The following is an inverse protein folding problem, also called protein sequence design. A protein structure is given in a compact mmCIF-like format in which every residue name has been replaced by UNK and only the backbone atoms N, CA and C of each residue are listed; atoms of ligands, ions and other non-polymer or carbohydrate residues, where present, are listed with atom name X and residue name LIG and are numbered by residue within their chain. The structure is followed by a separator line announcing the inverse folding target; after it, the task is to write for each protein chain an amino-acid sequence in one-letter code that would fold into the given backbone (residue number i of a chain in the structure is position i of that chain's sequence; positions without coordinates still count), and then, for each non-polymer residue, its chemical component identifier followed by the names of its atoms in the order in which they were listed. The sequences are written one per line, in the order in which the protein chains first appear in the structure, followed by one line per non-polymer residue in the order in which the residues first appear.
data_IF_449801004262
#
_entry.id   IF_449801004262
#
_cell.length_a   1.000
_cell.length_b   1.000
_cell.length_c   1.000
_cell.angle_alpha   90.00
_cell.angle_beta   90.00
_cell.angle_gamma   90.00
#
_symmetry.space_group_name_H-M   'P 1'
#
loop_
_entity.id
_entity.type
_entity.pdbx_description
1 polymer ?
#
# COMPACT_ATOMS: atom_id res chain seq x y z
N UNK A 1 -16.08 -15.55 -13.63
CA UNK A 1 -15.22 -14.67 -13.60
C UNK A 1 -15.49 -14.17 -12.00
N UNK A 2 -14.45 -14.05 -11.14
CA UNK A 2 -14.75 -13.44 -9.80
C UNK A 2 -14.08 -12.13 -9.58
N UNK A 3 -12.96 -11.94 -10.00
CA UNK A 3 -12.58 -10.75 -9.54
C UNK A 3 -11.44 -9.57 -10.72
N UNK A 4 -12.13 -8.69 -10.75
CA UNK A 4 -11.68 -7.30 -11.55
C UNK A 4 -10.54 -6.43 -10.81
N UNK A 5 -10.39 -6.74 -9.60
CA UNK A 5 -10.17 -5.47 -8.43
C UNK A 5 -8.64 -4.57 -8.76
N UNK A 6 -7.88 -5.81 -9.68
CA UNK A 6 -6.84 -5.04 -9.66
C UNK A 6 -6.32 -4.96 -11.82
N UNK A 7 -5.11 -4.49 -12.18
CA UNK A 7 -4.64 -4.60 -13.03
C UNK A 7 -3.37 -5.85 -13.43
N UNK A 8 -3.52 -6.43 -12.52
CA UNK A 8 -3.08 -7.75 -12.68
C UNK A 8 -4.09 -8.96 -12.98
N UNK A 9 -5.04 -8.67 -13.28
CA UNK A 9 -5.69 -9.95 -14.11
C UNK A 9 -5.54 -10.40 -15.27
N UNK A 10 -6.09 -11.83 -14.96
CA UNK A 10 -5.63 -12.40 -16.19
C UNK A 10 -5.79 -12.20 -17.66
N UNK A 11 -5.20 -11.80 -18.47
CA UNK A 11 -5.68 -11.05 -19.95
C UNK A 11 -6.59 -10.57 -20.09
N UNK A 12 -6.04 -9.28 -18.98
CA UNK A 12 -7.04 -7.80 -18.97
C UNK A 12 -8.84 -8.06 -18.60
N UNK A 13 -8.97 -9.36 -18.76
CA UNK A 13 -10.42 -10.07 -18.50
C UNK A 13 -10.89 -10.04 -17.30
N UNK A 14 -10.20 -10.20 -16.38
CA UNK A 14 -10.40 -10.43 -15.04
C UNK A 14 -9.52 -11.67 -14.17
N UNK A 15 -10.15 -12.50 -13.11
CA UNK A 15 -9.67 -13.82 -12.44
C UNK A 15 -11.00 -14.37 -12.82
N UNK A 16 -10.46 -15.97 -13.58
CA UNK A 16 -11.55 -16.58 -13.86
C UNK A 16 -11.25 -17.81 -13.26
N UNK A 17 -9.98 -18.66 -12.55
CA UNK A 17 -9.20 -19.62 -12.15
C UNK A 17 -9.73 -20.05 -10.63
N UNK A 18 -9.03 -20.91 -10.18
CA UNK A 18 -9.34 -21.60 -8.53
C UNK A 18 -8.93 -20.37 -7.91
N UNK A 19 -8.26 -19.63 -8.30
CA UNK A 19 -7.92 -18.55 -7.23
C UNK A 19 -6.82 -16.96 -8.28
N UNK A 20 -7.12 -16.00 -7.63
CA UNK A 20 -6.50 -14.73 -8.13
C UNK A 20 -4.82 -14.26 -9.20
N UNK A 21 -4.91 -14.30 -9.61
CA UNK A 21 -3.05 -13.61 -10.40
C UNK A 21 -2.44 -13.64 -8.57
N UNK A 22 -3.44 -12.98 -7.41
CA UNK A 22 -2.31 -12.68 -6.04
C UNK A 22 -3.14 -13.69 -5.36
N UNK A 23 -3.07 -14.60 -5.32
CA UNK A 23 -3.33 -16.08 -4.87
C UNK A 23 -4.94 -15.73 -3.59
N UNK A 24 -5.97 -14.61 -4.30
CA UNK A 24 -6.80 -14.13 -3.62
C UNK A 24 -8.05 -15.59 -4.08
N UNK A 25 -9.36 -15.90 -2.92
CA UNK A 25 -10.10 -16.92 -3.40
C UNK A 25 -11.24 -15.88 -3.55
N UNK A 26 -11.80 -16.95 -4.47
CA UNK A 26 -13.11 -16.33 -5.00
C UNK A 26 -14.05 -15.66 -4.07
N UNK A 27 -14.49 -16.09 -2.62
CA UNK A 27 -14.82 -15.90 -1.70
C UNK A 27 -14.17 -14.51 -1.05
N UNK A 28 -13.02 -14.19 -1.13
CA UNK A 28 -12.31 -13.03 -0.53
C UNK A 28 -12.62 -11.84 -1.17
N UNK A 29 -12.35 -12.30 -2.87
CA UNK A 29 -12.61 -11.41 -3.79
C UNK A 29 -14.29 -10.82 -3.65
N UNK A 30 -15.42 -11.66 -3.45
CA UNK A 30 -16.46 -11.19 -3.36
C UNK A 30 -17.10 -10.35 -2.05
N UNK A 31 -15.88 -10.92 -0.94
CA UNK A 31 -16.17 -9.73 0.28
C UNK A 31 -15.67 -8.98 -0.01
N UNK A 32 -14.20 -8.54 -0.60
CA UNK A 32 -14.15 -7.05 -1.00
C UNK A 32 -14.72 -6.39 -1.65
N UNK A 33 -16.00 -6.87 -2.71
CA UNK A 33 -16.63 -6.34 -3.74
C UNK A 33 -17.62 -5.93 -3.04
N UNK A 34 -18.32 -6.44 -1.72
CA UNK A 34 -19.91 -6.00 -0.81
C UNK A 34 -18.68 -4.96 -0.27
N UNK A 35 -17.39 -5.06 0.47
CA UNK A 35 -17.57 -4.17 1.02
C UNK A 35 -17.13 -2.89 0.48
N UNK A 36 -16.50 -2.43 -0.67
CA UNK A 36 -16.60 -2.26 -1.66
C UNK A 36 -18.37 -1.43 -1.93
N UNK A 37 -19.50 -2.05 -2.13
CA UNK A 37 -20.43 -1.52 -2.71
C UNK A 37 -20.98 -1.18 -1.03
N UNK A 38 -21.04 -1.56 -0.02
CA UNK A 38 -20.79 -0.97 1.47
C UNK A 38 -20.49 0.62 1.42
N UNK A 39 -19.14 0.97 1.13
CA UNK A 39 -18.90 2.12 1.20
C UNK A 39 -19.23 2.99 0.71
N UNK A 40 -19.35 2.42 -0.81
CA UNK A 40 -20.39 3.31 -2.16
C UNK A 40 -21.86 4.10 -0.98
N UNK A 41 -22.11 2.89 -0.73
CA UNK A 41 -23.69 3.00 -0.08
C UNK A 41 -23.25 4.01 1.19
N UNK A 42 -22.59 4.22 1.72
CA UNK A 42 -22.19 4.92 3.03
C UNK A 42 -21.48 6.09 2.81
N UNK A 43 -20.60 6.41 1.33
CA UNK A 43 -20.70 7.48 1.00
C UNK A 43 -22.05 8.30 0.63
N UNK A 44 -22.91 7.92 -0.78
CA UNK A 44 -24.07 8.23 -0.94
C UNK A 44 -25.00 8.63 0.18
N UNK A 45 -25.28 8.25 1.49
CA UNK A 45 -25.88 8.38 2.79
C UNK A 45 -25.49 9.93 3.11
N UNK A 46 -23.61 10.01 3.28
CA UNK A 46 -23.40 10.87 3.96
C UNK A 46 -23.93 12.41 3.24
N UNK A 47 -23.45 12.20 1.62
CA UNK A 47 -24.63 13.81 0.97
C UNK A 47 -24.34 14.97 1.85
N UNK A 48 -25.35 15.54 2.26
CA UNK A 48 -24.84 16.58 3.20
C UNK A 48 -25.36 16.79 4.25
N UNK A 49 -25.22 15.61 5.00
CA UNK A 49 -25.05 15.25 6.41
C UNK A 49 -23.97 15.33 7.11
N UNK A 50 -23.66 15.81 8.46
CA UNK A 50 -22.39 15.68 8.53
C UNK A 50 -21.31 14.89 9.09
N UNK A 51 -20.61 14.97 8.41
CA UNK A 51 -19.19 13.48 8.29
C UNK A 51 -18.52 13.68 9.68
N UNK A 52 -17.86 12.87 10.33
CA UNK A 52 -17.17 12.37 11.35
C UNK A 52 -15.82 12.03 11.10
N UNK A 53 -14.75 12.48 12.18
CA UNK A 53 -13.51 11.96 11.71
C UNK A 53 -13.17 10.08 11.88
N UNK A 54 -14.65 9.54 12.34
CA UNK A 54 -14.55 7.89 12.68
C UNK A 54 -15.21 7.81 10.90
N UNK A 55 -16.52 8.25 10.64
CA UNK A 55 -16.75 8.01 8.70
C UNK A 55 -15.69 8.67 8.29
N UNK A 56 -14.38 9.55 8.16
CA UNK A 56 -13.70 9.48 7.52
C UNK A 56 -12.71 8.46 7.64
N UNK A 57 -12.24 8.19 8.69
CA UNK A 57 -11.56 6.84 9.19
C UNK A 57 -12.10 5.29 7.95
N UNK A 58 -13.36 5.27 8.50
CA UNK A 58 -13.82 4.10 7.95
C UNK A 58 -13.47 3.94 6.74
N UNK A 59 -14.40 5.32 5.70
CA UNK A 59 -14.01 5.23 4.17
C UNK A 59 -12.22 4.97 4.11
N UNK A 60 -11.59 5.20 4.78
CA UNK A 60 -9.85 5.48 4.16
C UNK A 60 -9.41 4.22 4.69
N UNK A 61 -9.75 3.43 5.82
CA UNK A 61 -9.49 1.90 6.13
C UNK A 61 -10.13 0.99 5.13
N UNK A 62 -11.68 1.03 4.86
CA UNK A 62 -12.27 0.21 4.04
C UNK A 62 -11.55 0.18 2.21
N UNK A 63 -11.27 1.41 2.08
CA UNK A 63 -10.64 1.78 0.69
C UNK A 63 -9.26 0.63 0.43
N UNK A 64 -8.32 1.12 1.79
CA UNK A 64 -7.27 0.21 1.60
C UNK A 64 -7.57 -1.20 2.06
N UNK A 65 -8.40 -1.52 2.81
CA UNK A 65 -8.59 -2.79 2.87
C UNK A 65 -8.79 -3.97 1.65
N UNK A 66 -8.97 -3.11 0.34
CA UNK A 66 -9.37 -3.57 -0.42
C UNK A 66 -8.18 -3.60 -1.99
N UNK A 67 -7.64 -2.91 -1.36
CA UNK A 67 -6.31 -3.20 -2.50
C UNK A 67 -5.81 -4.29 -2.46
N UNK A 68 -5.19 -4.45 -3.57
CA UNK A 68 -4.51 -6.26 -4.24
C UNK A 68 -3.62 -5.95 -2.77
N UNK A 69 -3.62 -7.27 -2.44
CA UNK A 69 -2.25 -8.31 -1.29
C UNK A 69 -2.15 -7.41 -0.38
N UNK A 70 -3.55 -6.58 0.11
CA UNK A 70 -3.64 -6.11 2.04
C UNK A 70 -4.22 -7.34 2.48
N UNK A 71 -5.32 -7.67 2.16
CA UNK A 71 -6.34 -8.63 3.17
C UNK A 71 -6.70 -9.85 2.35
N UNK A 72 -6.10 -11.09 2.93
CA UNK A 72 -6.91 -12.22 2.66
C UNK A 72 -8.04 -13.09 3.55
N UNK A 73 -8.04 -12.26 4.70
CA UNK A 73 -8.87 -12.79 6.01
C UNK A 73 -10.41 -12.72 5.60
N UNK A 74 -11.36 -13.61 5.35
CA UNK A 74 -12.69 -13.31 5.32
C UNK A 74 -13.29 -12.79 6.58
N UNK A 75 -12.78 -13.27 7.32
CA UNK A 75 -13.57 -12.60 9.23
C UNK A 75 -13.49 -10.81 8.69
N UNK A 76 -12.02 -11.27 9.04
CA UNK A 76 -11.72 -9.44 8.93
C UNK A 76 -12.66 -8.29 8.02
N UNK A 77 -12.89 -9.04 6.49
CA UNK A 77 -13.73 -8.64 5.53
C UNK A 77 -14.64 -8.04 5.99
N UNK A 78 -15.47 -9.13 6.70
CA UNK A 78 -16.80 -9.03 7.34
C UNK A 78 -17.17 -7.82 8.79
N UNK A 79 -15.78 -8.04 9.56
CA UNK A 79 -16.01 -7.19 10.60
C UNK A 79 -16.19 -5.78 9.96
N UNK A 80 -15.33 -5.55 9.06
CA UNK A 80 -15.33 -4.11 8.26
C UNK A 80 -16.26 -3.86 7.37
N UNK A 81 -17.06 -4.64 7.12
CA UNK A 81 -18.25 -4.55 6.59
C UNK A 81 -19.56 -4.33 7.41
N UNK A 82 -19.43 -4.78 8.17
CA UNK A 82 -20.15 -4.52 9.54
C UNK A 82 -20.09 -2.90 10.38
N UNK A 83 -18.79 -2.43 10.43
CA UNK A 83 -18.24 -1.26 11.11
C UNK A 83 -19.09 -0.41 9.77
N UNK A 84 -18.51 -0.41 8.46
CA UNK A 84 -19.66 0.05 7.02
C UNK A 84 -21.03 0.17 7.66
N UNK A 85 -21.74 -0.75 7.75
CA UNK A 85 -23.14 -1.22 7.76
C UNK A 85 -23.55 0.18 9.04
N UNK A 86 -22.82 -0.31 10.22
CA UNK A 86 -22.73 0.57 11.56
C UNK A 86 -23.02 1.66 11.58
N UNK A 87 -21.73 2.56 10.57
CA UNK A 87 -21.96 3.49 10.39
C UNK A 87 -22.93 4.47 9.69
N UNK A 88 -22.95 3.82 8.34
CA UNK A 88 -24.54 4.46 7.54
C UNK A 88 -25.46 4.15 8.50
N UNK A 89 -25.62 3.03 9.25
CA UNK A 89 -27.17 3.25 10.35
C UNK A 89 -27.39 4.63 11.24
N UNK A 90 -25.96 5.05 11.58
CA UNK A 90 -26.37 6.10 12.70
C UNK A 90 -26.43 7.61 11.74
N UNK A 91 -26.17 7.58 10.34
CA UNK A 91 -26.39 8.76 9.54
C UNK A 91 -27.38 9.40 8.85
N UNK A 92 -28.14 7.88 8.46
CA UNK A 92 -29.48 7.36 8.20
C UNK A 92 -29.96 6.44 9.18
N UNK A 93 -30.97 6.64 9.74
CA UNK A 93 -31.90 6.34 10.94
C UNK A 93 -32.58 5.52 9.86
N UNK A 94 -32.96 4.38 10.75
CA UNK A 94 -34.09 3.14 10.01
C UNK A 94 -35.55 4.43 10.09
N UNK A 95 -35.81 4.87 9.27
CA UNK A 95 -36.97 5.61 9.00
C UNK A 95 -38.00 5.26 8.73
N UNK A 96 -39.22 4.13 9.87
CA UNK A 96 -40.21 3.36 10.01
C UNK A 96 -41.21 4.74 9.45
N UNK A 97 -41.11 5.90 9.34
CA UNK A 97 -41.92 6.73 9.53
C UNK A 97 -42.19 7.64 8.02
N UNK A 98 -41.14 7.21 7.34
CA UNK A 98 -41.28 7.64 6.00
C UNK A 98 -41.61 7.34 5.00
N UNK A 99 -42.78 7.30 4.27
CA UNK A 99 -43.48 6.57 3.16
C UNK A 99 -42.42 6.91 1.92
N UNK A 100 -41.89 7.38 2.04
CA UNK A 100 -40.55 7.91 0.90
C UNK A 100 -39.34 7.65 1.05
N UNK A 101 -38.75 6.79 -0.06
CA UNK A 101 -37.60 6.21 0.42
C UNK A 101 -36.49 7.23 0.87
N UNK A 102 -35.94 7.69 1.29
CA UNK A 102 -34.86 8.85 1.79
C UNK A 102 -33.71 8.68 0.91
N UNK A 103 -33.81 9.00 -0.53
CA UNK A 103 -32.75 8.51 -1.68
C UNK A 103 -31.99 6.97 -1.22
N UNK A 104 -31.41 6.73 -2.73
CA UNK A 104 -30.88 5.38 -2.81
C UNK A 104 -29.73 4.99 -2.13
N UNK A 105 -29.95 4.88 -0.97
CA UNK A 105 -28.75 4.96 -0.04
C UNK A 105 -28.48 3.12 -0.01
N UNK A 106 -29.05 2.29 -0.63
CA UNK A 106 -28.65 0.83 -0.55
C UNK A 106 -27.10 0.68 -0.85
N UNK A 107 -26.54 -0.27 -0.12
CA UNK A 107 -25.26 -1.09 -1.00
C UNK A 107 -24.86 -1.13 -2.30
N UNK A 108 -24.25 -0.52 -2.86
CA UNK A 108 -23.74 -1.14 -4.07
C UNK A 108 -23.51 -2.43 -4.73
N UNK A 109 -24.26 -3.04 -5.75
CA UNK A 109 -23.74 -3.65 -6.12
C UNK A 109 -22.92 -3.96 -7.15
N UNK A 110 -21.58 -4.34 -6.95
CA UNK A 110 -20.28 -4.30 -7.69
C UNK A 110 -20.58 -5.06 -8.79
N UNK A 111 -21.44 -6.06 -9.48
CA UNK A 111 -21.53 -6.68 -10.51
C UNK A 111 -22.42 -5.33 -11.22
N UNK A 112 -22.99 -4.05 -10.86
CA UNK A 112 -23.74 -2.90 -12.26
C UNK A 112 -22.08 -2.43 -12.64
N UNK A 113 -21.13 -2.51 -12.02
CA UNK A 113 -20.10 -2.11 -12.55
C UNK A 113 -19.31 -3.11 -13.49
N UNK A 114 -19.48 -4.20 -12.82
CA UNK A 114 -18.38 -5.11 -13.55
C UNK A 114 -19.08 -5.68 -15.14
N UNK A 115 -20.23 -5.07 -15.41
CA UNK A 115 -21.47 -5.63 -16.59
C UNK A 115 -21.53 -4.38 -17.24
N UNK A 116 -21.23 -3.53 -16.73
CA UNK A 116 -21.79 -2.06 -17.69
C UNK A 116 -20.60 -1.79 -19.10
N UNK A 117 -21.49 -0.84 -19.78
CA UNK A 117 -20.36 -0.49 -20.69
C UNK A 117 -18.74 -0.55 -20.80
N UNK A 118 -18.12 -0.78 -21.22
CA UNK A 118 -16.50 -1.00 -21.46
C UNK A 118 -16.06 -0.06 -21.39
N UNK A 119 -16.23 1.13 -22.05
CA UNK A 119 -16.49 2.79 -21.83
C UNK A 119 -16.45 3.47 -19.93
N UNK A 120 -17.62 2.64 -19.84
CA UNK A 120 -18.22 3.41 -18.10
C UNK A 120 -17.56 2.60 -17.31
N UNK A 121 -17.86 1.03 -17.98
CA UNK A 121 -16.44 0.27 -16.75
C UNK A 121 -15.10 0.52 -16.57
N UNK A 122 -14.18 0.95 -17.60
CA UNK A 122 -13.00 1.57 -17.43
C UNK A 122 -13.08 2.81 -16.72
N UNK A 123 -13.74 3.96 -16.82
CA UNK A 123 -13.75 5.02 -16.06
C UNK A 123 -14.06 4.81 -14.68
N UNK A 124 -15.28 4.66 -14.53
CA UNK A 124 -15.20 4.03 -12.99
C UNK A 124 -14.33 2.92 -12.54
N UNK A 125 -13.78 2.01 -13.00
CA UNK A 125 -12.37 1.53 -12.54
C UNK A 125 -11.44 2.13 -12.73
N UNK A 126 -11.06 3.27 -13.16
CA UNK A 126 -9.98 4.55 -13.20
C UNK A 126 -10.06 4.98 -11.52
N UNK A 127 -11.40 5.22 -11.86
CA UNK A 127 -11.93 6.30 -10.43
C UNK A 127 -11.60 5.38 -9.06
N UNK A 128 -12.22 4.22 -9.02
CA UNK A 128 -11.72 3.17 -7.57
C UNK A 128 -10.65 3.01 -7.36
N UNK A 129 -9.70 2.60 -8.66
CA UNK A 129 -8.61 2.29 -8.57
C UNK A 129 -7.62 3.30 -7.96
N UNK A 130 -7.90 4.51 -8.47
CA UNK A 130 -7.13 5.88 -7.81
C UNK A 130 -7.60 6.08 -6.60
N UNK A 131 -8.70 6.02 -6.59
CA UNK A 131 -9.11 6.76 -4.94
C UNK A 131 -8.85 5.42 -3.57
N UNK A 132 -8.42 4.11 -4.27
CA UNK A 132 -8.09 2.74 -3.42
C UNK A 132 -6.49 3.01 -2.76
N UNK A 133 -5.53 3.27 -3.93
CA UNK A 133 -4.48 3.93 -4.20
C UNK A 133 -4.12 5.20 -3.31
N UNK A 134 -4.95 6.35 -3.23
CA UNK A 134 -5.10 7.42 -2.56
C UNK A 134 -5.54 7.50 -0.97
N UNK A 135 -6.00 6.45 -0.92
CA UNK A 135 -6.76 6.38 0.54
C UNK A 135 -5.54 5.25 1.30
N UNK A 136 -4.74 4.65 1.01
CA UNK A 136 -3.39 4.03 1.72
C UNK A 136 -2.15 5.05 2.47
N UNK A 137 -2.41 6.30 0.90
CA UNK A 137 -1.79 7.48 1.38
C UNK A 137 -2.39 8.71 2.30
N UNK A 138 -3.20 8.37 2.24
CA UNK A 138 -4.41 9.62 3.64
C UNK A 138 -4.15 8.62 5.09
N UNK A 139 -4.01 7.05 4.71
CA UNK A 139 -4.34 6.22 6.09
C UNK A 139 -2.97 6.45 6.32
N UNK A 140 -1.23 6.27 6.14
CA UNK A 140 -0.75 6.81 6.39
C UNK A 140 0.05 8.19 7.40
N UNK A 141 -1.08 8.98 6.23
CA UNK A 141 -0.88 10.42 6.97
C UNK A 141 -1.33 10.41 8.16
N UNK A 142 -2.80 9.69 8.00
CA UNK A 142 -4.15 10.05 9.16
C UNK A 142 -3.28 9.15 10.56
N UNK A 143 -2.32 8.32 10.37
CA UNK A 143 -2.07 7.63 11.61
C UNK A 143 -0.41 8.84 12.02
N UNK A 144 -0.23 9.30 11.60
CA UNK A 144 0.85 10.40 12.33
C UNK A 144 0.03 11.75 12.41
N UNK A 145 -1.22 11.99 12.61
CA UNK A 145 -2.30 12.90 12.74
C UNK A 145 -2.32 13.81 11.47
N UNK A 146 -1.91 13.93 10.79
CA UNK A 146 -2.38 14.26 9.38
C UNK A 146 -3.62 13.92 8.52
N UNK A 147 -4.58 14.88 8.34
CA UNK A 147 -5.95 15.15 7.69
C UNK A 147 -5.86 16.33 6.63
N UNK A 148 -6.75 16.07 5.75
CA UNK A 148 -7.08 16.73 4.81
C UNK A 148 -8.72 16.75 4.76
N UNK A 149 -9.43 17.73 4.88
CA UNK A 149 -10.82 17.86 4.50
C UNK A 149 -11.83 17.57 2.58
N UNK A 150 -10.23 18.28 2.14
CA UNK A 150 -10.53 18.56 0.39
C UNK A 150 -10.36 17.12 0.29
N UNK A 151 -9.15 16.32 0.60
CA UNK A 151 -8.68 14.90 0.33
C UNK A 151 -10.22 13.96 0.70
N UNK A 152 -10.70 14.25 2.34
CA UNK A 152 -11.40 13.53 2.68
C UNK A 152 -13.11 13.52 1.71
N UNK A 153 -13.18 14.52 1.40
CA UNK A 153 -14.61 15.69 0.68
C UNK A 153 -14.76 14.48 -0.60
N UNK A 154 -13.53 14.31 -1.23
CA UNK A 154 -13.44 13.83 -2.83
C UNK A 154 -13.36 12.40 -2.55
N UNK A 155 -13.31 11.67 -1.34
CA UNK A 155 -13.28 10.21 -1.42
C UNK A 155 -14.94 9.90 -1.30
N UNK A 156 -15.60 10.63 -0.68
CA UNK A 156 -17.31 10.05 -0.45
C UNK A 156 -17.56 10.88 -2.11
N UNK A 157 -17.61 11.93 -2.94
CA UNK A 157 -17.66 12.27 -4.21
C UNK A 157 -17.53 11.42 -4.96
N UNK A 158 -16.07 10.52 -5.06
CA UNK A 158 -15.43 9.93 -5.82
C UNK A 158 -16.46 8.25 -6.10
N UNK A 159 -16.36 7.85 -4.61
CA UNK A 159 -17.41 6.63 -4.42
C UNK A 159 -18.88 6.98 -4.59
N UNK A 160 -19.34 8.01 -4.42
CA UNK A 160 -20.74 8.15 -5.16
C UNK A 160 -21.22 8.61 -6.58
N UNK A 161 -20.18 8.82 -7.39
CA UNK A 161 -20.07 8.63 -9.14
C UNK A 161 -20.06 7.37 -9.07
N UNK A 162 -19.31 6.59 -8.64
CA UNK A 162 -19.43 5.35 -9.46
C UNK A 162 -20.74 4.43 -9.05
N UNK A 163 -21.11 4.62 -8.05
CA UNK A 163 -22.78 4.20 -7.56
C UNK A 163 -23.43 4.81 -8.32
N UNK A 164 -23.73 6.02 -9.05
CA UNK A 164 -24.69 6.90 -10.01
C UNK A 164 -24.20 5.95 -11.45
N UNK A 165 -25.83 6.16 -12.04
CA UNK A 165 -25.71 6.08 -13.48
C UNK A 165 -25.31 7.76 -14.23
N UNK A 166 -24.03 7.15 -14.73
CA UNK A 166 -23.51 8.65 -15.59
C UNK A 166 -22.93 8.36 -16.58
N UNK A 167 -22.92 8.90 -17.86
CA UNK A 167 -21.81 9.05 -19.00
C UNK A 167 -20.59 9.06 -18.89
N UNK A 168 -19.93 8.90 -20.25
CA UNK A 168 -18.72 9.56 -20.17
C UNK A 168 -18.25 10.95 -19.57
N UNK A 169 -18.97 11.86 -20.45
CA UNK A 169 -18.63 13.65 -19.87
C UNK A 169 -19.01 13.78 -19.20
N UNK A 170 -19.26 13.29 -18.06
CA UNK A 170 -19.57 13.26 -16.59
C UNK A 170 -18.22 12.60 -15.89
N UNK A 171 -18.28 11.01 -16.37
CA UNK A 171 -16.84 10.49 -15.24
C UNK A 171 -15.76 11.07 -15.91
N UNK A 172 -15.06 11.44 -17.16
CA UNK A 172 -13.80 11.58 -17.78
C UNK A 172 -13.26 13.08 -16.79
N UNK A 173 -13.92 14.09 -16.41
CA UNK A 173 -13.43 15.30 -15.07
C UNK A 173 -13.36 14.35 -14.28
N UNK A 174 -14.12 13.58 -13.20
CA UNK A 174 -13.88 12.85 -12.59
C UNK A 174 -12.61 12.17 -12.07
N UNK A 175 -11.96 11.57 -13.31
CA UNK A 175 -11.07 10.53 -13.12
C UNK A 175 -9.72 11.74 -13.37
N UNK A 176 -9.77 12.57 -14.19
CA UNK A 176 -8.67 13.36 -13.75
C UNK A 176 -8.48 14.13 -12.73
N UNK A 177 -9.81 14.53 -11.84
CA UNK A 177 -9.56 14.96 -10.41
C UNK A 177 -9.42 13.84 -9.02
N UNK A 178 -9.19 12.80 -9.87
CA UNK A 178 -8.60 11.92 -8.93
C UNK A 178 -7.44 12.28 -9.30
N UNK A 179 -6.44 12.55 -10.28
CA UNK A 179 -4.75 12.55 -10.06
C UNK A 179 -4.87 13.78 -9.73
N UNK A 180 -5.53 14.98 -9.30
CA UNK A 180 -5.12 16.28 -8.56
C UNK A 180 -5.48 16.40 -7.33
N UNK A 181 -6.35 15.46 -7.20
CA UNK A 181 -6.49 15.48 -5.37
C UNK A 181 -5.67 13.91 -4.69
N UNK A 182 -4.77 13.02 -5.88
CA UNK A 182 -4.11 12.24 -5.12
C UNK A 182 -3.01 13.29 -4.99
N UNK A 183 -2.69 14.07 -6.09
CA UNK A 183 -1.13 15.15 -5.54
C UNK A 183 -1.56 15.64 -4.43
N UNK A 184 -2.53 16.40 -3.68
CA UNK A 184 -2.68 16.90 -2.65
C UNK A 184 -2.87 15.52 -1.67
N UNK A 185 -2.71 14.47 -1.65
CA UNK A 185 -2.60 13.63 -0.40
C UNK A 185 -1.50 12.99 -0.79
N UNK A 186 -0.62 13.18 -1.64
CA UNK A 186 0.76 12.94 -1.34
C UNK A 186 1.30 13.89 -1.17
N UNK A 187 1.26 15.45 -1.23
CA UNK A 187 2.01 15.99 -0.43
C UNK A 187 1.46 16.19 0.86
N UNK A 188 0.81 15.87 1.46
CA UNK A 188 -0.25 15.83 2.81
C UNK A 188 0.65 14.43 3.37
N UNK A 189 1.22 13.70 2.65
CA UNK A 189 1.95 12.38 3.16
C UNK A 189 3.00 12.67 3.01
N UNK A 190 3.68 13.17 2.24
CA UNK A 190 5.20 13.85 2.56
C UNK A 190 6.00 14.73 3.26
N UNK A 191 4.56 15.74 3.76
CA UNK A 191 4.71 16.39 5.18
C UNK A 191 4.20 15.81 5.91
N UNK A 192 3.74 14.75 6.13
CA UNK A 192 3.30 14.09 7.35
C UNK A 192 4.74 13.24 8.30
N UNK A 193 5.75 12.29 7.16
CA UNK A 193 6.72 11.75 6.84
C UNK A 193 7.73 12.40 7.09
N UNK A 194 8.09 13.66 6.74
CA UNK A 194 8.89 14.61 6.57
C UNK A 194 8.95 15.56 7.79
N UNK A 195 8.03 15.90 8.87
CA UNK A 195 7.73 16.08 9.90
C UNK A 195 7.63 15.30 11.06
N UNK A 196 7.32 14.23 10.76
CA UNK A 196 7.71 13.11 11.88
C UNK A 196 8.62 12.37 12.18
N UNK A 197 9.33 12.51 10.83
CA UNK A 197 10.74 11.25 10.64
C UNK A 197 12.11 12.39 10.40
N UNK A 198 12.26 13.29 9.59
CA UNK A 198 12.74 14.44 8.90
C UNK A 198 12.97 14.03 7.96
N UNK A 199 13.75 14.81 6.94
CA UNK A 199 13.71 14.98 5.44
C UNK A 199 14.65 13.74 5.14
N UNK A 200 13.97 13.02 4.14
CA UNK A 200 15.54 11.73 3.85
C UNK A 200 16.27 12.40 3.19
N UNK A 201 17.73 11.54 3.51
CA UNK A 201 19.01 11.69 3.26
C UNK A 201 19.49 10.87 2.42
N UNK A 202 20.62 10.86 1.29
CA UNK A 202 21.10 9.72 0.92
C UNK A 202 21.99 9.20 1.59
N UNK A 203 21.12 7.43 1.72
CA UNK A 203 21.88 6.50 2.68
C UNK A 203 21.68 5.03 2.22
N UNK A 204 23.57 4.71 2.62
CA UNK A 204 23.86 3.22 1.86
C UNK A 204 23.17 2.31 2.86
N UNK A 205 22.39 1.13 2.24
CA UNK A 205 22.04 0.11 2.83
C UNK A 205 22.36 -1.19 2.72
N UNK A 206 23.17 -1.83 3.86
CA UNK A 206 23.65 -2.49 3.66
C UNK A 206 22.60 -3.79 3.07
N UNK A 207 22.34 -4.67 2.04
CA UNK A 207 22.20 -6.34 1.93
C UNK A 207 22.34 -7.55 2.80
N UNK A 208 23.48 -7.55 3.90
CA UNK A 208 24.08 -8.64 4.10
C UNK A 208 23.32 -8.86 6.22
N UNK A 209 23.04 -9.37 6.46
CA UNK A 209 22.20 -10.20 7.87
C UNK A 209 23.30 -10.66 8.80
N UNK A 210 23.50 -10.08 9.90
CA UNK A 210 24.27 -10.01 11.04
C UNK A 210 23.97 -10.95 11.63
N UNK A 211 24.69 -12.19 12.27
CA UNK A 211 24.58 -12.99 13.07
C UNK A 211 23.74 -12.57 14.25
N UNK A 212 22.87 -13.71 14.91
CA UNK A 212 21.72 -13.26 15.52
C UNK A 212 20.31 -13.03 15.82
N UNK A 213 19.17 -12.87 16.76
CA UNK A 213 18.17 -12.08 16.77
C UNK A 213 17.31 -11.45 15.65
N UNK A 214 16.90 -11.30 14.80
CA UNK A 214 16.03 -9.96 13.81
C UNK A 214 15.02 -10.38 13.37
N UNK A 215 14.07 -9.56 13.15
CA UNK A 215 12.77 -9.46 12.42
C UNK A 215 13.11 -8.98 11.17
N UNK A 216 12.31 -9.33 10.27
CA UNK A 216 12.28 -8.43 9.06
C UNK A 216 10.61 -8.11 8.91
N UNK A 217 11.14 -6.49 8.56
CA UNK A 217 9.31 -6.10 8.47
C UNK A 217 9.41 -5.46 7.17
N UNK A 218 8.21 -5.49 6.48
CA UNK A 218 7.90 -5.27 5.59
C UNK A 218 6.50 -4.74 5.11
N UNK A 219 6.18 -4.05 4.18
CA UNK A 219 5.11 -2.93 3.93
C UNK A 219 5.71 -1.24 3.34
N UNK A 220 4.90 -0.21 4.18
CA UNK A 220 5.20 1.17 4.20
C UNK A 220 4.82 1.93 5.04
N UNK A 221 4.55 1.19 6.15
CA UNK A 221 4.16 1.68 7.85
C UNK A 221 5.67 2.44 8.58
N UNK A 222 5.75 3.59 8.37
CA UNK A 222 6.69 4.12 8.88
C UNK A 222 6.39 4.56 10.35
N UNK A 223 5.76 4.51 11.11
CA UNK A 223 4.95 4.75 12.01
C UNK A 223 4.87 3.01 13.15
N UNK A 224 4.53 1.96 12.16
CA UNK A 224 4.81 0.69 13.04
C UNK A 224 6.21 0.60 12.77
N UNK A 225 7.19 0.79 11.96
CA UNK A 225 8.61 0.47 12.01
C UNK A 225 9.30 1.28 13.12
N UNK A 226 8.79 2.22 13.10
CA UNK A 226 9.43 3.13 14.53
C UNK A 226 9.23 2.57 15.97
N UNK A 227 7.78 2.12 16.42
CA UNK A 227 7.18 1.55 17.17
C UNK A 227 8.19 0.72 17.28
N UNK A 228 8.40 -0.47 16.65
CA UNK A 228 9.10 -1.46 16.74
C UNK A 228 10.65 -1.05 16.93
N UNK A 229 11.08 -0.39 16.61
CA UNK A 229 12.58 0.30 16.79
C UNK A 229 12.68 1.02 18.25
N UNK A 230 11.88 1.21 18.97
CA UNK A 230 10.97 1.81 20.01
C UNK A 230 11.36 0.41 20.69
N UNK A 231 10.38 -0.72 20.89
CA UNK A 231 10.32 -1.40 21.76
C UNK A 231 11.48 -2.51 21.39
N UNK A 232 12.12 -2.91 20.63
CA UNK A 232 13.12 -3.27 20.20
C UNK A 232 15.10 -2.98 20.67
N UNK A 233 14.78 -1.46 21.36
CA UNK A 233 15.90 -0.88 21.85
C UNK A 233 16.28 -1.91 22.84
N UNK A 234 17.63 -2.03 23.01
CA UNK A 234 18.50 -2.86 23.79
C UNK A 234 17.92 -4.43 24.19
N UNK A 235 17.50 -4.76 23.33
CA UNK A 235 16.92 -6.44 23.35
C UNK A 235 18.08 -7.31 22.36
N UNK A 236 18.71 -6.76 22.12
CA UNK A 236 19.82 -7.41 20.77
C UNK A 236 19.32 -7.98 19.60
N UNK A 237 18.01 -7.62 18.98
CA UNK A 237 17.23 -7.87 18.32
C UNK A 237 17.75 -6.40 17.20
N UNK A 238 17.91 -7.49 15.77
CA UNK A 238 18.45 -6.59 14.46
C UNK A 238 17.27 -6.38 13.74
N UNK A 239 17.24 -5.28 13.10
CA UNK A 239 15.64 -4.87 12.52
C UNK A 239 16.19 -4.78 11.08
N UNK A 240 15.46 -6.03 9.82
CA UNK A 240 15.62 -5.36 8.26
C UNK A 240 14.50 -4.88 7.78
N UNK A 241 14.44 -4.29 6.96
CA UNK A 241 13.42 -3.82 6.30
C UNK A 241 13.35 -4.90 5.14
N UNK A 242 12.11 -5.21 4.48
CA UNK A 242 12.34 -5.68 3.03
C UNK A 242 11.19 -4.85 1.95
N UNK A 243 11.90 -4.97 0.97
CA UNK A 243 10.67 -4.58 -0.56
C UNK A 243 10.68 -2.68 -0.02
N UNK A 244 9.41 -2.57 -0.28
CA UNK A 244 9.23 -0.97 -0.47
C UNK A 244 9.32 -0.64 0.98
N UNK A 245 9.82 -0.73 2.03
CA UNK A 245 10.24 -0.05 2.99
C UNK A 245 11.33 0.20 3.28
N UNK A 246 12.50 -0.04 2.06
CA UNK A 246 14.36 0.46 1.84
C UNK A 246 13.68 1.36 2.31
N UNK A 247 13.24 2.81 1.55
CA UNK A 247 13.04 4.10 1.89
C UNK A 247 13.26 4.42 3.67
N UNK A 248 13.14 3.76 4.90
CA UNK A 248 12.79 4.36 5.96
C UNK A 248 14.07 4.51 6.34
N UNK A 249 14.71 4.31 6.16
CA UNK A 249 16.72 4.00 5.85
C UNK A 249 17.40 5.41 6.00
N UNK A 250 16.86 6.25 5.26
CA UNK A 250 16.77 7.68 4.95
C UNK A 250 16.51 8.62 5.77
N UNK A 251 15.47 8.32 6.81
CA UNK A 251 14.83 9.11 7.35
C UNK A 251 15.29 9.55 8.99
N UNK A 252 15.96 10.72 9.12
CA UNK A 252 17.05 11.00 10.50
C UNK A 252 16.27 10.23 11.43
N UNK A 253 15.21 10.32 11.93
CA UNK A 253 14.48 9.59 12.85
C UNK A 253 14.27 7.90 13.25
N UNK A 254 14.08 7.37 12.54
CA UNK A 254 14.73 6.08 12.21
C UNK A 254 15.55 5.43 11.97
N UNK A 255 16.70 6.31 11.40
CA UNK A 255 18.15 5.87 11.42
C UNK A 255 19.21 5.88 12.35
N UNK A 256 18.60 6.84 13.58
CA UNK A 256 19.15 6.94 14.65
C UNK A 256 19.23 5.71 15.35
N UNK A 257 18.18 4.85 15.03
CA UNK A 257 18.16 3.39 15.68
C UNK A 257 19.52 2.43 15.66
N UNK A 258 20.22 2.17 16.00
CA UNK A 258 21.71 1.48 15.69
C UNK A 258 21.21 0.06 15.54
N UNK A 259 20.46 -0.68 15.32
CA UNK A 259 19.56 -1.58 15.58
C UNK A 259 18.51 -1.94 14.04
N UNK A 260 18.60 -0.77 13.78
CA UNK A 260 17.89 -0.89 12.10
C UNK A 260 19.45 -0.81 11.16
N UNK A 261 19.30 -2.25 10.88
CA UNK A 261 20.35 -2.87 10.02
C UNK A 261 21.03 -2.59 8.20
N UNK A 262 19.71 -3.30 8.01
CA UNK A 262 19.63 -3.47 6.88
C UNK A 262 18.63 -3.48 5.68
N UNK A 263 18.62 -3.83 4.79
CA UNK A 263 17.35 -4.54 3.88
C UNK A 263 17.68 -6.02 3.80
N UNK A 264 16.18 -6.58 3.91
CA UNK A 264 16.61 -8.18 3.73
C UNK A 264 15.47 -8.27 1.96
N UNK A 265 16.14 -9.34 1.61
CA UNK A 265 15.58 -9.31 0.17
C UNK A 265 15.17 -8.69 -0.91
N UNK A 266 14.92 -8.81 -1.79
CA UNK A 266 14.28 -8.10 -2.96
C UNK A 266 13.01 -7.52 -3.34
N UNK A 267 11.96 -8.17 -3.59
CA UNK A 267 11.00 -7.36 -3.70
C UNK A 267 10.05 -8.07 -3.50
N UNK A 268 8.46 -7.75 -3.39
CA UNK A 268 7.27 -8.35 -2.77
C UNK A 268 6.91 -9.91 -3.39
N UNK A 269 7.10 -9.67 -4.79
CA UNK A 269 6.56 -10.92 -5.36
C UNK A 269 7.64 -11.99 -5.14
N UNK A 270 9.19 -11.95 -4.69
CA UNK A 270 9.76 -13.07 -4.12
C UNK A 270 9.90 -13.50 -2.95
N UNK A 271 9.10 -12.52 -2.28
CA UNK A 271 8.84 -13.32 -0.58
C UNK A 271 8.33 -14.95 -0.28
N UNK A 272 7.74 -15.59 -0.77
CA UNK A 272 7.77 -16.99 -1.32
C UNK A 272 9.12 -17.46 -1.17
N UNK A 273 9.84 -16.90 -1.57
CA UNK A 273 11.11 -17.72 -1.91
C UNK A 273 12.13 -17.26 -0.84
N UNK A 274 12.12 -15.74 -0.52
CA UNK A 274 12.88 -15.34 0.47
C UNK A 274 12.90 -15.20 1.63
N UNK A 275 11.48 -15.45 2.21
CA UNK A 275 10.95 -15.78 3.42
C UNK A 275 11.28 -17.53 3.74
N UNK A 276 11.26 -18.23 2.75
CA UNK A 276 11.01 -20.05 3.59
C UNK A 276 12.32 -20.26 3.95
N UNK A 277 11.78 -21.17 4.84
CA UNK A 277 13.05 -21.54 5.93
C UNK A 277 13.80 -20.33 6.81
N UNK A 278 13.26 -19.06 6.55
CA UNK A 278 13.96 -17.80 7.26
C UNK A 278 13.87 -17.82 9.08
N UNK A 279 15.30 -17.62 9.84
CA UNK A 279 15.10 -18.27 11.53
C UNK A 279 14.57 -16.93 11.61
N UNK A 280 13.64 -16.06 11.44
CA UNK A 280 12.88 -14.94 12.16
C UNK A 280 11.97 -14.59 11.77
N UNK A 281 11.09 -13.90 12.81
CA UNK A 281 9.57 -13.60 12.44
C UNK A 281 9.42 -11.97 11.20
N UNK A 282 8.42 -12.05 10.78
CA UNK A 282 8.05 -11.66 9.65
C UNK A 282 7.32 -10.24 9.98
N UNK A 283 7.20 -9.34 9.77
CA UNK A 283 5.84 -8.14 10.46
C UNK A 283 5.76 -7.63 9.04
N UNK A 284 4.09 -7.86 8.57
CA UNK A 284 3.61 -7.39 7.46
C UNK A 284 2.62 -6.00 7.70
N UNK A 285 3.18 -4.68 7.58
CA UNK A 285 2.37 -3.69 8.04
C UNK A 285 1.54 -3.12 7.29
N UNK A 286 1.97 -3.16 5.76
CA UNK A 286 0.65 -3.05 5.02
C UNK A 286 1.07 -4.08 3.56
N UNK A 287 0.43 -3.35 2.04
CA UNK A 287 0.60 -4.14 0.98
C UNK A 287 2.18 -4.43 0.76
N UNK A 288 2.92 -5.54 -0.06
CA UNK A 288 2.05 -6.07 -0.54
C UNK A 288 2.63 -7.59 0.12
N UNK A 289 1.40 -8.42 0.83
CA UNK A 289 1.67 -9.57 1.16
C UNK A 289 1.35 -10.69 -0.08
N UNK A 290 2.00 -11.30 -0.08
CA UNK A 290 2.43 -12.92 -0.83
C UNK A 290 1.65 -13.94 -0.15
N UNK A 291 0.62 -14.89 -0.36
CA UNK A 291 0.13 -16.02 0.23
C UNK A 291 1.53 -16.59 0.92
N UNK A 292 0.98 -16.90 1.81
CA UNK A 292 2.16 -17.31 3.38
C UNK A 292 1.84 -18.72 2.89
N UNK A 293 3.15 -19.82 3.10
CA UNK A 293 3.66 -20.52 2.77
C UNK A 293 3.85 -21.07 4.03
N UNK A 294 3.56 -22.40 4.92
CA UNK A 294 3.70 -23.63 5.65
C UNK A 294 4.94 -23.42 6.40
N UNK A 295 5.94 -23.48 5.31
CA UNK A 295 7.39 -23.05 5.57
C UNK A 295 7.79 -21.95 6.91
N UNK A 296 6.73 -20.91 6.65
CA UNK A 296 7.35 -19.96 7.62
C UNK A 296 5.99 -18.83 8.07
N UNK A 297 4.77 -19.72 7.89
CA UNK A 297 3.42 -19.06 8.50
C UNK A 297 3.58 -19.54 9.84
N UNK A 298 4.28 -20.23 10.80
CA UNK A 298 4.46 -19.90 11.87
C UNK A 298 4.70 -18.58 12.96
N UNK A 299 5.70 -17.83 12.03
CA UNK A 299 6.31 -16.97 12.32
C UNK A 299 6.04 -15.41 11.38
N UNK A 300 4.69 -15.34 10.88
CA UNK A 300 3.98 -14.28 9.99
C UNK A 300 3.27 -13.54 11.01
N UNK A 301 3.53 -12.04 10.98
CA UNK A 301 2.55 -11.27 12.29
C UNK A 301 2.24 -10.17 11.06
N UNK A 302 0.59 -9.65 11.06
CA UNK A 302 0.19 -8.91 10.67
C UNK A 302 0.02 -7.33 11.34
N UNK A 303 -0.43 -5.98 10.83
CA UNK A 303 -1.10 -5.17 11.66
C UNK A 303 -1.91 -4.22 10.54
N UNK A 304 -2.34 -3.35 11.44
CA UNK A 304 -2.80 -2.14 10.63
C UNK A 304 -4.41 -2.88 9.89
N UNK A 305 -4.49 -2.88 8.69
CA UNK A 305 -5.56 -3.29 7.46
C UNK A 305 -5.24 -4.54 7.06
N UNK A 306 -3.62 -4.84 7.23
CA UNK A 306 -3.51 -6.34 6.60
C UNK A 306 -4.02 -7.43 7.36
N UNK A 307 -4.44 -8.40 6.78
CA UNK A 307 -4.73 -9.53 7.15
C UNK A 307 -4.58 -11.19 6.42
N UNK A 308 -4.29 -12.36 7.28
CA UNK A 308 -3.97 -13.43 6.43
C UNK A 308 -4.78 -14.51 7.42
N UNK A 309 -5.30 -15.06 6.98
CA UNK A 309 -5.68 -16.51 7.45
C UNK A 309 -4.56 -17.49 8.37
N UNK A 310 -5.45 -17.39 9.84
CA UNK A 310 -4.32 -18.06 11.03
C UNK A 310 -3.71 -17.49 11.40
N UNK A 311 -3.09 -15.86 10.93
CA UNK A 311 -1.98 -15.44 11.15
C UNK A 311 -2.06 -14.58 12.50
N UNK A 312 -1.28 -14.04 13.22
CA UNK A 312 -1.26 -13.42 14.36
C UNK A 312 -1.07 -11.82 13.93
N UNK A 313 -2.52 -11.52 14.41
CA UNK A 313 -2.62 -9.76 14.34
C UNK A 313 -2.19 -9.26 15.49
N UNK A 314 -1.70 -7.55 15.14
CA UNK A 314 -0.97 -7.07 16.25
C UNK A 314 -2.26 -5.58 16.09
N UNK A 315 -3.31 -5.77 17.03
CA UNK A 315 -3.79 -5.00 17.23
C UNK A 315 -3.52 -3.22 17.24
N UNK A 316 -4.58 -2.25 17.76
CA UNK A 316 -4.44 -1.20 17.97
C UNK A 316 -3.59 -0.50 18.65
N UNK A 317 -3.17 -1.36 19.59
CA UNK A 317 -2.01 -1.15 20.70
C UNK A 317 -0.74 -1.15 20.57
N UNK A 318 -0.49 -1.90 19.61
CA UNK A 318 0.60 -1.76 18.91
C UNK A 318 1.92 -2.50 19.64
N UNK A 319 1.23 -3.72 20.39
CA UNK A 319 2.19 -4.38 21.27
C UNK A 319 2.94 -5.55 20.39
N UNK A 320 4.39 -5.28 20.18
CA UNK A 320 4.98 -5.77 19.23
C UNK A 320 5.56 -6.93 20.36
N UNK A 321 5.34 -7.49 21.41
CA UNK A 321 5.91 -8.50 22.54
C UNK A 321 5.72 -9.91 21.75
N UNK A 322 4.53 -10.23 21.03
CA UNK A 322 4.77 -11.39 20.63
C UNK A 322 5.50 -11.53 19.22
N UNK A 323 6.17 -10.35 18.60
CA UNK A 323 7.13 -10.36 17.44
C UNK A 323 8.64 -10.81 18.00
N UNK A 324 8.66 -10.22 18.87
CA UNK A 324 10.01 -10.09 19.88
C UNK A 324 10.31 -11.11 20.22
N UNK A 325 9.14 -12.03 21.18
CA UNK A 325 9.27 -13.05 21.80
C UNK A 325 9.68 -13.96 20.62
N UNK A 326 8.96 -14.41 19.60
CA UNK A 326 9.49 -15.05 17.77
C UNK A 326 10.92 -15.23 17.69
N UNK A 327 11.41 -13.81 17.38
CA UNK A 327 12.52 -13.53 17.41
C UNK A 327 13.66 -14.48 18.46
N UNK A 328 13.28 -13.96 19.24
CA UNK A 328 14.32 -14.41 20.68
C UNK A 328 14.03 -16.32 20.56
N UNK A 329 12.94 -16.48 20.17
CA UNK A 329 12.96 -18.13 20.11
C UNK A 329 13.64 -18.37 18.75
N UNK A 330 13.63 -18.06 17.80
CA UNK A 330 13.89 -18.42 16.09
C UNK A 330 15.60 -18.14 16.56
N UNK A 331 16.34 -17.30 17.31
CA UNK A 331 17.34 -17.36 17.20
C UNK A 331 18.35 -16.97 16.51
N UNK A 332 17.75 -16.33 15.10
CA UNK A 332 18.31 -15.98 13.83
C UNK A 332 19.17 -16.69 13.32
N UNK A 333 20.20 -16.20 12.27
CA UNK A 333 21.28 -16.96 11.89
C UNK A 333 22.62 -17.17 13.00
N UNK A 334 23.14 -18.23 12.75
CA UNK A 334 24.57 -18.51 13.64
C UNK A 334 25.84 -17.78 13.16
N UNK A 335 25.78 -17.19 11.93
CA UNK A 335 27.03 -16.92 11.37
C UNK A 335 26.47 -15.51 10.34
N UNK A 336 26.80 -14.61 10.41
CA UNK A 336 26.98 -13.83 8.96
C UNK A 336 26.60 -13.92 7.67
N UNK A 337 25.37 -13.34 7.40
CA UNK A 337 24.58 -13.78 6.07
C UNK A 337 25.49 -12.84 4.68
N UNK A 338 26.40 -12.89 4.07
CA UNK A 338 26.63 -12.08 2.76
C UNK A 338 25.52 -11.97 1.83
N UNK A 339 24.56 -10.93 1.72
CA UNK A 339 23.58 -11.34 0.37
C UNK A 339 23.93 -10.22 -0.70
N UNK A 340 23.39 -10.49 -1.77
CA UNK A 340 23.30 -9.92 -2.91
C UNK A 340 21.92 -9.63 -3.66
N UNK A 341 21.79 -7.76 -3.99
CA UNK A 341 20.60 -7.42 -4.26
C UNK A 341 20.53 -8.18 -6.06
N UNK A 342 19.18 -7.75 -7.08
CA UNK A 342 18.95 -8.00 -8.19
C UNK A 342 20.40 -7.68 -9.22
N UNK A 343 20.93 -6.77 -8.80
CA UNK A 343 22.22 -6.16 -9.42
C UNK A 343 23.66 -7.05 -9.25
N UNK A 344 24.01 -7.88 -8.13
CA UNK A 344 24.85 -8.23 -7.67
C UNK A 344 25.42 -7.41 -6.61
N UNK A 345 25.20 -6.35 -6.20
CA UNK A 345 25.76 -5.56 -4.94
C UNK A 345 25.26 -6.00 -4.01
N UNK A 346 26.43 -5.63 -2.88
CA UNK A 346 25.93 -5.69 -1.41
C UNK A 346 25.23 -4.86 -0.61
N UNK A 347 24.98 -3.72 -1.20
CA UNK A 347 24.40 -2.79 -1.01
C UNK A 347 23.75 -2.31 -1.96
N UNK A 348 22.41 -0.62 -1.28
CA UNK A 348 21.62 -0.24 -2.11
C UNK A 348 22.00 1.35 -1.94
N UNK A 349 20.72 2.22 -2.59
CA UNK A 349 21.02 3.65 -2.24
C UNK A 349 19.72 4.08 -2.21
N UNK A 350 19.21 4.52 -0.84
CA UNK A 350 17.89 5.25 -0.78
C UNK A 350 18.18 6.95 -0.34
N UNK A 351 16.86 7.57 -0.47
CA UNK A 351 16.98 9.03 0.39
C UNK A 351 16.88 10.18 -0.58
N UNK A 352 16.70 9.83 -2.03
CA UNK A 352 16.55 10.80 -2.82
C UNK A 352 15.51 11.28 -3.14
N UNK A 353 14.81 12.11 -2.14
CA UNK A 353 13.47 12.60 -1.71
C UNK A 353 13.58 14.01 -1.93
N UNK A 354 12.94 14.95 -2.14
CA UNK A 354 12.63 15.89 -2.86
C UNK A 354 13.59 17.41 -2.45
N UNK A 355 14.29 17.06 -0.95
CA UNK A 355 15.10 17.83 -0.38
C UNK A 355 16.70 17.66 -1.23
N UNK A 356 16.61 16.26 -1.27
CA UNK A 356 17.94 15.88 -2.20
C UNK A 356 18.07 16.78 -3.46
N UNK A 357 17.00 16.40 -4.48
CA UNK A 357 16.67 16.68 -6.03
C UNK A 357 17.01 18.31 -6.00
N UNK A 358 16.38 19.05 -4.89
CA UNK A 358 16.17 20.51 -4.89
C UNK A 358 17.54 21.02 -4.64
N UNK A 359 18.26 20.15 -3.66
CA UNK A 359 19.81 20.49 -3.45
C UNK A 359 20.69 20.24 -4.71
N UNK A 360 20.38 19.58 -5.76
CA UNK A 360 21.19 19.68 -7.07
C UNK A 360 20.46 20.02 -8.17
N UNK A 361 19.59 20.80 -7.64
CA UNK A 361 18.72 21.65 -8.82
C UNK A 361 19.25 22.22 -9.75
N UNK A 362 20.36 23.41 -9.49
CA UNK A 362 20.98 23.92 -10.35
C UNK A 362 22.08 23.21 -11.39
N UNK A 363 22.38 21.88 -10.86
CA UNK A 363 23.53 21.51 -11.49
C UNK A 363 22.54 20.24 -12.61
N UNK A 364 21.18 19.86 -12.13
CA UNK A 364 20.51 19.43 -12.88
C UNK A 364 20.15 20.24 -14.29
N UNK A 365 19.90 21.72 -14.41
CA UNK A 365 19.22 22.71 -15.13
C UNK A 365 20.53 22.79 -15.97
N UNK A 366 21.75 22.81 -15.19
CA UNK A 366 22.84 23.24 -16.31
C UNK A 366 22.82 22.32 -17.25
N UNK A 367 22.52 21.07 -17.00
CA UNK A 367 23.18 19.67 -17.98
C UNK A 367 21.84 19.53 -18.96
N UNK A 368 20.97 20.34 -18.49
CA UNK A 368 19.84 20.39 -19.14
C UNK A 368 19.79 21.56 -20.11
N UNK A 369 20.91 22.59 -19.90
CA UNK A 369 20.73 23.66 -20.74
C UNK A 369 21.86 23.54 -21.48
N UNK A 370 22.69 22.79 -21.32
CA UNK A 370 24.04 22.05 -22.16
C UNK A 370 23.46 21.20 -23.03
N UNK A 371 22.10 20.40 -22.94
CA UNK A 371 21.85 19.15 -23.50
C UNK A 371 22.85 17.67 -23.04
N UNK A 372 23.40 17.64 -21.98
CA UNK A 372 24.50 16.77 -21.37
C UNK A 372 22.52 15.60 -20.54
N UNK A 373 21.60 16.47 -20.99
CA UNK A 373 20.33 15.61 -20.17
C UNK A 373 19.34 15.92 -21.25
N UNK A 374 18.56 15.06 -22.43
CA UNK A 374 17.66 15.06 -22.73
C UNK A 374 16.03 14.93 -22.34
N UNK A 375 15.92 14.04 -21.71
CA UNK A 375 14.98 13.25 -21.41
C UNK A 375 15.15 12.75 -19.47
N UNK A 376 13.55 13.08 -18.92
CA UNK A 376 13.35 12.42 -17.71
C UNK A 376 12.28 11.45 -17.79
N UNK A 377 12.41 9.97 -17.26
CA UNK A 377 11.45 9.24 -17.45
C UNK A 377 10.98 8.95 -15.70
N UNK A 378 10.07 9.03 -15.32
CA UNK A 378 9.32 8.55 -14.33
C UNK A 378 9.10 7.12 -14.40
N UNK A 379 9.21 6.65 -13.38
CA UNK A 379 8.72 4.52 -13.58
C UNK A 379 7.96 4.99 -12.60
N UNK A 380 6.74 4.78 -12.51
CA UNK A 380 5.74 5.05 -11.10
C UNK A 380 5.67 3.57 -10.60
N UNK A 381 5.96 2.41 -11.39
CA UNK A 381 5.60 0.48 -11.48
C UNK A 381 6.19 -0.11 -11.36
N UNK A 382 5.81 -1.32 -11.23
CA UNK A 382 6.41 -2.72 -11.23
C UNK A 382 5.74 -3.75 -12.19
N UNK A 383 5.93 -4.67 -12.67
CA UNK A 383 5.82 -5.49 -13.51
C UNK A 383 5.16 -6.72 -12.30
N UNK A 384 5.28 -6.44 -11.00
CA UNK A 384 4.22 -7.69 -9.88
C UNK A 384 4.23 -8.57 -10.20
N UNK A 385 3.68 -10.02 -9.55
CA UNK A 385 4.01 -11.46 -9.69
C UNK A 385 3.31 -11.86 -11.09
N UNK A 386 2.97 -11.22 -12.33
CA UNK A 386 2.13 -12.52 -13.27
C UNK A 386 3.41 -13.00 -13.91
N UNK A 387 3.10 -13.88 -14.16
CA UNK A 387 4.39 -14.70 -14.86
C UNK A 387 4.56 -14.30 -16.45
N UNK A 388 5.49 -13.88 -17.18
CA UNK A 388 5.83 -13.27 -18.18
C UNK A 388 5.51 -11.71 -18.46
N UNK A 389 5.20 -10.86 -17.44
CA UNK A 389 5.01 -9.37 -17.12
C UNK A 389 6.34 -8.82 -16.91
N UNK A 390 7.25 -8.48 -18.07
CA UNK A 390 8.34 -7.65 -18.02
C UNK A 390 8.40 -6.10 -18.54
N UNK A 391 7.30 -5.67 -18.61
CA UNK A 391 7.58 -4.23 -19.45
C UNK A 391 8.28 -3.38 -18.56
N UNK A 392 8.32 -2.74 -17.37
CA UNK A 392 9.09 -2.08 -16.61
C UNK A 392 10.39 -2.46 -16.61
N UNK A 393 10.73 -3.73 -16.38
CA UNK A 393 12.67 -4.52 -16.27
C UNK A 393 12.33 -4.30 -17.68
N UNK A 394 12.19 -4.29 -18.69
CA UNK A 394 12.43 -4.14 -20.20
C UNK A 394 12.74 -2.86 -20.32
N UNK A 395 12.06 -1.92 -19.90
CA UNK A 395 12.15 -0.60 -20.20
C UNK A 395 13.36 0.09 -19.77
N UNK A 396 13.62 -0.31 -18.24
CA UNK A 396 14.74 0.20 -17.49
C UNK A 396 15.98 -0.13 -17.85
N UNK A 397 16.02 -1.97 -18.64
CA UNK A 397 17.30 -2.57 -19.38
C UNK A 397 17.62 -1.73 -20.49
N UNK A 398 16.65 -1.32 -21.61
CA UNK A 398 16.97 -0.69 -23.16
C UNK A 398 17.90 -0.69 -23.18
N UNK A 399 18.97 -0.22 -23.97
CA UNK A 399 20.16 0.22 -23.95
C UNK A 399 19.81 1.32 -24.96
N UNK A 400 18.30 1.53 -25.83
CA UNK A 400 18.16 3.35 -26.15
C UNK A 400 18.06 4.03 -25.08
N UNK A 401 17.68 3.64 -24.01
CA UNK A 401 17.52 4.75 -22.84
C UNK A 401 18.54 4.36 -22.72
N UNK A 402 19.82 3.40 -22.41
CA UNK A 402 21.00 3.66 -22.03
C UNK A 402 22.04 4.68 -22.38
N UNK A 403 21.90 4.59 -23.56
CA UNK A 403 23.26 4.84 -24.37
C UNK A 403 23.22 6.38 -24.69
N UNK A 404 21.82 7.12 -24.22
CA UNK A 404 21.83 8.61 -23.92
C UNK A 404 21.94 9.02 -22.42
N UNK A 405 21.96 7.98 -21.88
CA UNK A 405 22.06 8.39 -20.27
C UNK A 405 22.92 7.37 -19.76
N UNK A 406 24.33 8.59 -19.30
CA UNK A 406 25.44 8.17 -18.49
C UNK A 406 25.41 8.45 -16.68
N UNK A 407 23.76 8.92 -16.68
CA UNK A 407 23.62 8.90 -15.64
C UNK A 407 22.10 8.67 -14.96
N UNK A 408 21.96 7.55 -14.19
CA UNK A 408 21.11 6.70 -13.84
C UNK A 408 20.72 7.30 -11.98
N UNK A 409 19.50 8.29 -12.09
CA UNK A 409 18.62 8.69 -11.30
C UNK A 409 17.57 7.68 -10.81
N UNK A 410 17.46 6.70 -10.55
CA UNK A 410 16.25 5.89 -10.16
C UNK A 410 15.90 6.69 -9.00
N UNK A 411 14.26 7.06 -8.20
CA UNK A 411 13.75 7.63 -7.73
C UNK A 411 12.85 6.81 -6.93
#
# INVERSE_FOLDING_TARGET
MFCFQCEQTAGCSGCTGNAGVCGKSANTAKLQDELTGALIGLAKSCGNNPKTENTDRIIIEGLFTTITNVNFNDETLKEMIAKVKAEKNKIVPDCSACQNPCGNTDDYDMNNLWNDNEDIRSLKSLILFGIRGMAAYAYHAMVLGYTSDEVNSFFYRALSVIGYDMDMDLLLPVVLEVGEKNLICMELLDKANTETFGTPTPTTVPLSVEKGPFIVITGHDLYDLKLLLEQTKDKGINIYTHGEMLPAHAYPELKKYPHLKGNFGTAWQNQQKEFDHLPAPILYTTNCLMPVKPSYADRVFTTEVVSYPEMVHIGEEKDFTPVIEKALELGGYEADREMTGINGGKTVMTGFGHGTVLGVADQVIDAVKSGAISHFFLVGGCDGARVGRNYYTEFVRSEEHTSELQSRITI
#
